data_IF_499742305521
#
_entry.id   IF_499742305521
#
_cell.length_a   1.000
_cell.length_b   1.000
_cell.length_c   1.000
_cell.angle_alpha   90.00
_cell.angle_beta   90.00
_cell.angle_gamma   90.00
#
_symmetry.space_group_name_H-M   'P 1'
#
loop_
_entity.id
_entity.type
_entity.pdbx_description
1 polymer ?
#
# COMPACT_ATOMS: atom_id res chain seq x y z
N UNK A 1 -9.57 -19.42 -1.60
CA UNK A 1 -8.73 -18.93 -0.81
C UNK A 1 -8.32 -19.17 0.21
N UNK A 2 -6.56 -19.17 0.46
CA UNK A 2 -5.82 -20.32 1.10
C UNK A 2 -5.95 -18.96 2.38
N UNK A 3 -6.35 -19.64 3.48
CA UNK A 3 -6.14 -19.44 4.72
C UNK A 3 -5.22 -18.88 4.78
N UNK A 4 -4.58 -16.97 5.38
CA UNK A 4 -3.67 -16.44 5.87
C UNK A 4 -3.78 -17.59 7.10
N UNK A 5 -2.50 -18.30 7.05
CA UNK A 5 -2.00 -19.44 8.05
C UNK A 5 -1.47 -18.91 9.03
N UNK A 6 -2.15 -18.33 10.61
CA UNK A 6 -1.91 -18.41 11.33
C UNK A 6 -1.88 -17.08 11.70
N UNK A 7 -2.44 -15.97 10.86
CA UNK A 7 -2.50 -14.99 11.18
C UNK A 7 -4.35 -14.52 11.79
N UNK A 8 -4.42 -13.78 12.96
CA UNK A 8 -5.34 -13.19 12.92
C UNK A 8 -5.56 -11.52 12.90
N UNK A 9 -6.13 -11.10 11.56
CA UNK A 9 -6.50 -9.75 10.93
C UNK A 9 -7.30 -8.78 12.10
N UNK A 10 -6.67 -7.82 12.50
CA UNK A 10 -7.87 -6.70 13.05
C UNK A 10 -7.37 -5.60 12.12
N UNK A 11 -9.20 -5.55 11.53
CA UNK A 11 -9.32 -4.48 10.77
C UNK A 11 -9.83 -3.40 11.71
N UNK A 12 -8.89 -2.10 11.80
CA UNK A 12 -9.30 -0.81 12.09
C UNK A 12 -10.04 0.39 10.70
N UNK A 13 -11.37 0.63 11.24
CA UNK A 13 -12.07 1.22 9.94
C UNK A 13 -12.98 2.20 10.35
N UNK A 14 -13.09 3.50 10.20
CA UNK A 14 -13.91 4.66 10.60
C UNK A 14 -15.63 4.03 10.21
N UNK A 15 -16.00 3.56 8.93
CA UNK A 15 -17.43 2.79 9.10
C UNK A 15 -17.80 1.29 8.89
N UNK A 16 -18.02 0.55 9.82
CA UNK A 16 -18.47 -0.23 9.54
C UNK A 16 -19.74 -1.19 8.95
N UNK A 17 -20.43 -0.42 8.75
CA UNK A 17 -21.41 -0.89 7.86
C UNK A 17 -21.77 -1.56 6.93
N UNK A 18 -20.70 -2.13 6.25
CA UNK A 18 -20.31 -2.89 5.06
C UNK A 18 -19.47 -4.04 5.17
N UNK A 19 -18.56 -3.61 6.45
CA UNK A 19 -17.62 -5.10 6.51
C UNK A 19 -18.29 -6.04 6.95
N UNK A 20 -19.13 -6.53 8.13
CA UNK A 20 -19.91 -7.77 8.35
C UNK A 20 -20.08 -8.43 7.18
N UNK A 21 -20.87 -7.85 6.16
CA UNK A 21 -20.58 -9.00 4.80
C UNK A 21 -19.46 -9.29 4.44
N UNK A 22 -18.70 -9.04 4.22
CA UNK A 22 -16.99 -8.95 3.66
C UNK A 22 -16.41 -10.16 4.53
N UNK A 23 -16.45 -9.61 5.57
CA UNK A 23 -15.15 -10.11 6.78
C UNK A 23 -15.96 -10.70 7.77
N UNK A 24 -16.52 -12.03 7.77
CA UNK A 24 -17.40 -12.38 8.97
C UNK A 24 -16.68 -12.46 10.32
N UNK A 25 -15.30 -13.06 10.08
CA UNK A 25 -14.26 -13.83 10.93
C UNK A 25 -13.49 -13.00 11.03
N UNK A 26 -13.05 -11.78 10.94
CA UNK A 26 -12.45 -10.53 10.66
C UNK A 26 -12.57 -9.96 12.49
N UNK A 27 -12.01 -9.81 13.77
CA UNK A 27 -11.93 -8.67 14.17
C UNK A 27 -11.99 -7.31 13.87
N UNK A 28 -13.25 -6.60 14.32
CA UNK A 28 -13.49 -5.01 13.27
C UNK A 28 -12.96 -4.59 14.65
N UNK A 29 -12.52 -3.15 14.73
CA UNK A 29 -12.42 -2.25 15.57
C UNK A 29 -12.74 -0.72 15.03
N UNK A 30 -13.91 -0.25 15.36
CA UNK A 30 -14.10 0.89 14.66
C UNK A 30 -13.78 2.32 15.60
N UNK A 31 -13.08 2.65 14.64
CA UNK A 31 -11.81 3.67 14.82
C UNK A 31 -11.55 4.36 13.74
N UNK A 32 -11.34 5.87 14.29
CA UNK A 32 -11.12 6.79 12.96
C UNK A 32 -9.04 6.74 12.89
N UNK A 33 -8.32 6.46 11.56
CA UNK A 33 -7.01 5.87 12.05
C UNK A 33 -6.41 7.53 12.57
N UNK A 34 -7.31 8.74 12.37
CA UNK A 34 -6.53 10.09 13.01
C UNK A 34 -7.24 10.19 14.73
N UNK A 35 -7.69 8.72 15.25
CA UNK A 35 -8.18 9.07 16.24
C UNK A 35 -7.30 7.72 17.19
N UNK A 36 -6.35 6.84 16.28
CA UNK A 36 -5.23 6.02 16.83
C UNK A 36 -4.29 6.41 17.72
N UNK A 37 -3.66 5.56 18.65
CA UNK A 37 -2.88 5.48 19.48
C UNK A 37 -1.77 4.76 19.44
N UNK A 38 -0.81 4.99 20.27
CA UNK A 38 0.32 4.19 20.47
C UNK A 38 -0.87 2.64 20.79
N UNK A 39 -1.51 3.11 22.66
CA UNK A 39 -2.22 1.59 22.74
C UNK A 39 -3.09 0.76 21.66
N UNK A 40 -3.49 1.50 20.50
CA UNK A 40 -4.53 0.49 19.75
C UNK A 40 -3.24 -0.45 18.42
N UNK A 41 -2.04 -0.01 18.53
CA UNK A 41 -0.89 -0.99 17.76
C UNK A 41 -0.20 -1.68 18.07
N UNK A 42 0.42 -0.86 19.72
CA UNK A 42 1.61 -1.80 20.21
C UNK A 42 1.61 -3.22 20.49
N UNK A 43 0.34 -3.86 20.35
CA UNK A 43 0.47 -5.39 20.01
C UNK A 43 0.93 -6.22 18.91
N UNK A 44 0.83 -5.44 17.51
CA UNK A 44 0.92 -6.06 16.31
C UNK A 44 2.37 -5.60 15.81
N UNK A 45 2.61 -6.84 15.29
CA UNK A 45 3.87 -6.50 14.64
C UNK A 45 3.76 -6.74 13.17
N UNK A 46 2.80 -6.38 12.25
CA UNK A 46 2.22 -6.20 11.41
C UNK A 46 1.59 -4.93 11.16
N UNK A 47 1.25 -4.25 10.59
CA UNK A 47 0.26 -3.47 9.96
C UNK A 47 0.56 -2.76 8.86
N UNK A 48 -0.60 -3.16 8.19
CA UNK A 48 -1.12 -2.70 6.31
C UNK A 48 -2.01 -1.94 6.81
N UNK A 49 -1.21 -0.56 6.17
CA UNK A 49 -1.87 1.01 5.90
C UNK A 49 -2.41 0.71 4.18
N UNK A 50 -4.03 0.91 4.56
CA UNK A 50 -4.62 0.76 3.03
C UNK A 50 -5.39 2.59 3.17
N UNK A 51 -5.08 3.11 3.66
CA UNK A 51 -5.48 4.84 3.95
C UNK A 51 -5.83 4.66 2.26
N UNK A 52 -6.47 5.61 1.70
CA UNK A 52 -7.17 5.72 0.32
C UNK A 52 -7.85 7.15 0.30
N UNK A 53 -7.85 8.42 -0.36
CA UNK A 53 -8.62 9.32 0.12
C UNK A 53 -8.81 9.82 -2.32
N UNK A 54 -10.19 10.84 -2.01
CA UNK A 54 -9.82 10.69 -2.91
C UNK A 54 -10.20 12.37 -3.52
N UNK A 55 -10.80 13.36 -2.32
CA UNK A 55 -11.06 14.42 -2.38
C UNK A 55 -10.21 15.19 -1.61
N UNK A 56 -9.87 14.78 -0.44
CA UNK A 56 -9.37 15.47 0.48
C UNK A 56 -7.27 15.32 0.58
N UNK A 57 -6.97 15.39 -0.50
CA UNK A 57 -5.61 14.91 -1.02
C UNK A 57 -4.41 15.06 0.29
N UNK A 58 -4.73 16.38 0.56
CA UNK A 58 -3.96 16.72 2.12
C UNK A 58 -3.65 15.85 3.34
N UNK A 59 -4.62 14.57 3.26
CA UNK A 59 -4.88 13.78 4.08
C UNK A 59 -3.80 12.96 4.24
N UNK A 60 -3.26 12.41 2.95
CA UNK A 60 -1.69 11.67 2.51
C UNK A 60 -0.83 11.88 2.99
N UNK A 61 -0.62 13.15 3.42
CA UNK A 61 0.58 13.58 4.17
C UNK A 61 -0.02 13.11 5.78
N UNK A 62 -1.00 13.66 6.12
CA UNK A 62 -1.48 13.82 7.41
C UNK A 62 -1.81 12.66 8.21
N UNK A 63 -1.89 11.16 6.89
CA UNK A 63 -1.92 9.80 8.03
C UNK A 63 -1.24 9.33 8.11
N UNK A 64 0.41 9.39 7.22
CA UNK A 64 1.73 8.73 7.31
C UNK A 64 2.15 9.36 8.44
N UNK A 65 1.95 11.10 8.73
CA UNK A 65 2.70 11.67 9.64
C UNK A 65 2.09 11.54 11.35
N UNK A 66 1.01 10.49 11.14
CA UNK A 66 -0.14 10.41 12.51
C UNK A 66 0.31 9.04 12.85
N UNK A 67 0.25 8.23 11.95
CA UNK A 67 0.92 6.55 11.73
C UNK A 67 2.74 6.77 12.60
N UNK A 68 3.44 7.49 11.87
CA UNK A 68 4.68 7.66 12.37
C UNK A 68 4.77 8.19 13.76
N UNK A 69 4.24 8.66 13.73
CA UNK A 69 4.03 8.97 15.79
C UNK A 69 3.69 8.20 16.68
N UNK A 70 2.84 7.45 16.17
CA UNK A 70 2.19 6.22 16.98
C UNK A 70 3.51 4.74 16.72
N UNK A 71 4.01 5.13 15.66
CA UNK A 71 5.01 4.02 15.44
C UNK A 71 6.54 4.24 15.67
N UNK A 72 6.91 5.39 16.15
CA UNK A 72 8.29 5.92 16.89
C UNK A 72 8.79 4.90 17.96
N UNK A 73 9.74 4.01 17.32
CA UNK A 73 10.13 2.77 18.51
C UNK A 73 9.83 1.75 18.88
N UNK A 74 8.73 1.59 17.76
CA UNK A 74 7.99 0.05 17.42
C UNK A 74 8.90 -1.25 17.05
N UNK A 75 8.50 -2.01 16.98
CA UNK A 75 9.17 -3.38 16.43
C UNK A 75 8.08 -3.42 14.99
N UNK A 76 6.90 -3.15 14.85
CA UNK A 76 6.10 -3.20 14.10
C UNK A 76 6.52 -2.94 12.80
N UNK A 77 6.22 -3.43 11.66
CA UNK A 77 6.76 -3.24 10.19
C UNK A 77 5.18 -2.87 9.59
N UNK A 78 5.40 -1.43 9.30
CA UNK A 78 4.73 -1.07 8.34
C UNK A 78 4.77 -1.21 6.94
N UNK A 79 3.52 -1.56 6.34
CA UNK A 79 3.35 -1.77 4.69
C UNK A 79 1.98 -1.49 4.33
N UNK A 80 2.83 -0.23 3.77
CA UNK A 80 1.83 0.81 2.56
C UNK A 80 0.92 0.46 1.58
N UNK A 81 -0.08 0.41 0.97
CA UNK A 81 -0.66 0.18 0.16
C UNK A 81 -0.38 1.74 -0.87
N UNK A 82 0.90 1.52 -2.23
CA UNK A 82 1.30 2.64 -2.68
C UNK A 82 0.77 3.22 -3.91
N UNK A 83 0.90 4.44 -4.54
CA UNK A 83 0.70 4.52 -5.75
C UNK A 83 1.59 3.63 -6.78
N UNK A 84 1.23 3.67 -8.22
CA UNK A 84 2.18 3.66 -9.47
C UNK A 84 2.62 5.04 -9.73
N UNK A 85 2.17 5.90 -9.51
CA UNK A 85 2.59 7.11 -10.20
C UNK A 85 4.10 7.64 -9.85
N UNK A 86 5.14 6.86 -8.68
CA UNK A 86 5.74 7.36 -8.27
C UNK A 86 7.11 6.36 -8.81
N UNK A 87 6.91 4.90 -9.85
CA UNK A 87 7.52 4.07 -10.28
C UNK A 87 8.35 4.93 -11.59
N UNK A 88 9.64 4.31 -11.53
CA UNK A 88 10.73 5.11 -12.04
C UNK A 88 10.39 4.45 -13.45
N UNK A 89 10.76 5.41 -14.45
CA UNK A 89 10.59 4.71 -16.18
C UNK A 89 12.04 4.50 -16.53
N UNK A 90 12.93 4.87 -16.14
CA UNK A 90 14.63 4.82 -16.65
C UNK A 90 15.53 4.33 -15.49
N UNK A 91 16.40 3.32 -15.75
CA UNK A 91 17.52 3.14 -14.61
C UNK A 91 18.25 3.59 -13.67
N UNK A 92 18.54 5.62 -14.02
CA UNK A 92 18.81 6.33 -13.47
C UNK A 92 17.91 6.64 -12.12
N UNK A 93 16.60 6.38 -12.18
CA UNK A 93 15.92 6.82 -11.35
C UNK A 93 15.49 8.46 -11.11
N UNK A 94 15.19 8.25 -12.65
CA UNK A 94 15.22 10.10 -12.84
C UNK A 94 13.88 10.80 -13.21
N UNK A 95 13.40 9.97 -14.06
CA UNK A 95 11.92 10.22 -14.68
C UNK A 95 10.46 9.25 -13.89
N UNK A 96 9.78 9.83 -13.27
CA UNK A 96 8.77 8.53 -12.94
C UNK A 96 7.53 8.56 -13.85
N UNK A 97 6.95 7.60 -13.50
CA UNK A 97 5.84 7.24 -14.21
C UNK A 97 4.18 8.87 -14.54
N UNK A 98 4.08 9.61 -13.30
CA UNK A 98 3.55 10.77 -12.91
C UNK A 98 4.55 12.09 -13.94
N UNK A 99 5.57 11.85 -14.33
CA UNK A 99 5.94 12.72 -15.06
C UNK A 99 6.07 12.24 -16.27
N UNK A 100 5.75 11.69 -17.07
CA UNK A 100 5.79 11.83 -18.17
C UNK A 100 4.30 12.60 -18.80
N UNK A 101 4.55 12.99 -20.43
CA UNK A 101 3.53 13.33 -20.85
C UNK A 101 2.24 13.22 -21.17
N UNK A 102 2.50 11.69 -20.98
CA UNK A 102 1.00 11.24 -21.24
C UNK A 102 0.14 10.55 -20.23
N UNK A 103 0.76 10.79 -19.02
CA UNK A 103 -0.32 10.48 -17.69
C UNK A 103 -1.21 11.04 -17.61
N UNK A 104 -1.75 10.41 -17.07
CA UNK A 104 -3.64 11.18 -17.21
C UNK A 104 -3.94 12.23 -16.31
N UNK A 105 -4.29 13.41 -16.73
CA UNK A 105 -4.51 14.60 -15.34
C UNK A 105 -5.30 14.34 -14.29
N UNK A 106 -5.93 13.65 -14.90
CA UNK A 106 -6.93 13.16 -13.50
C UNK A 106 -6.71 12.46 -12.34
N UNK A 107 -5.49 11.77 -12.34
CA UNK A 107 -4.99 11.07 -11.51
C UNK A 107 -3.68 11.61 -11.11
N UNK A 108 -2.97 13.15 -11.60
CA UNK A 108 -1.71 13.37 -11.37
C UNK A 108 -1.68 14.41 -9.90
N UNK A 109 -2.85 14.59 -9.54
CA UNK A 109 -2.97 14.84 -8.08
C UNK A 109 -2.66 13.62 -6.93
N UNK A 110 -3.53 12.98 -6.96
CA UNK A 110 -3.44 11.72 -5.94
C UNK A 110 -2.23 11.16 -6.29
N UNK A 111 -0.99 11.34 -7.83
CA UNK A 111 0.02 10.36 -7.58
C UNK A 111 0.88 11.09 -6.85
N UNK A 112 0.63 12.36 -6.91
CA UNK A 112 1.92 13.15 -5.75
C UNK A 112 1.65 13.41 -4.85
N UNK A 113 0.39 13.14 -4.18
CA UNK A 113 -0.17 13.07 -2.83
C UNK A 113 0.18 11.57 -2.27
N UNK A 114 0.33 10.20 -3.38
CA UNK A 114 0.72 9.39 -2.96
C UNK A 114 2.60 9.14 -2.46
N UNK A 115 3.27 10.04 -3.89
CA UNK A 115 4.48 10.34 -3.66
C UNK A 115 5.09 10.71 -3.04
N UNK A 116 4.46 12.02 -2.11
CA UNK A 116 4.69 12.67 -1.00
C UNK A 116 4.56 11.53 0.62
N UNK A 117 4.09 10.27 0.65
CA UNK A 117 3.91 9.50 1.44
C UNK A 117 5.25 8.39 1.65
N UNK A 118 5.23 8.25 0.25
CA UNK A 118 6.54 7.50 -0.47
C UNK A 118 7.95 8.60 0.20
N UNK A 119 7.92 9.89 -0.56
CA UNK A 119 8.81 10.40 0.65
C UNK A 119 9.44 10.51 1.48
N UNK A 120 7.99 10.87 2.13
CA UNK A 120 8.26 10.94 4.10
C UNK A 120 8.74 9.05 4.73
N UNK A 121 8.46 8.69 4.04
CA UNK A 121 9.07 7.29 4.64
C UNK A 121 10.46 6.92 4.18
N UNK A 122 10.74 7.48 3.10
CA UNK A 122 12.21 7.43 2.86
C UNK A 122 13.53 8.44 3.87
N UNK A 123 12.45 9.19 4.16
CA UNK A 123 13.48 10.28 5.44
C UNK A 123 13.10 9.05 7.09
N UNK A 124 12.03 8.57 6.79
CA UNK A 124 11.80 8.02 8.02
C UNK A 124 12.83 6.41 8.65
N UNK A 125 13.30 7.06 10.41
CA UNK A 125 13.87 6.00 10.78
C UNK A 125 13.99 5.13 11.75
N UNK A 126 12.82 5.70 12.58
CA UNK A 126 12.21 5.27 13.73
C UNK A 126 11.12 4.31 13.54
N UNK A 127 11.04 3.81 12.52
CA UNK A 127 10.15 2.46 12.38
C UNK A 127 10.36 1.20 11.09
N UNK A 128 10.45 0.01 11.01
CA UNK A 128 10.37 -0.34 9.52
C UNK A 128 9.44 0.07 8.33
N UNK A 129 9.69 0.08 7.53
CA UNK A 129 8.61 0.33 6.10
C UNK A 129 8.80 -0.85 5.23
N UNK A 130 7.63 -0.58 4.86
CA UNK A 130 8.04 -1.19 3.09
C UNK A 130 6.40 -0.31 2.20
N UNK A 131 7.14 0.38 1.17
CA UNK A 131 5.77 0.63 0.18
C UNK A 131 5.61 -0.19 -0.81
N UNK A 132 4.31 -0.30 -0.94
CA UNK A 132 4.13 -1.39 -1.97
C UNK A 132 3.39 -0.85 -3.51
N UNK A 133 3.90 -0.47 -4.30
CA UNK A 133 3.39 0.40 -5.61
C UNK A 133 2.40 -0.85 -6.69
N UNK A 134 1.38 -0.59 -6.61
CA UNK A 134 0.37 -1.68 -7.61
C UNK A 134 1.18 -0.82 -8.96
N UNK A 135 0.73 -1.62 -9.86
CA UNK A 135 0.49 -1.56 -11.72
C UNK A 135 -0.23 0.00 -11.26
N UNK A 136 -0.01 0.45 -12.74
CA UNK A 136 -0.87 1.51 -12.87
C UNK A 136 -2.61 1.19 -13.47
N UNK A 137 -2.73 0.53 -14.01
CA UNK A 137 -4.11 0.03 -13.60
C UNK A 137 -4.18 -1.50 -12.41
N UNK A 138 -4.80 -0.65 -11.46
CA UNK A 138 -5.31 -1.01 -10.17
C UNK A 138 -6.50 -1.09 -10.37
N UNK A 139 -7.74 -2.49 -10.46
CA UNK A 139 -8.97 -2.07 -10.15
C UNK A 139 -9.88 -3.69 -9.71
N UNK A 140 -11.08 -3.15 -8.86
CA UNK A 140 -11.54 -4.70 -8.74
C UNK A 140 -12.50 -4.86 -9.74
N UNK A 141 -12.56 -4.51 -10.71
CA UNK A 141 -13.06 -5.49 -12.42
C UNK A 141 -12.22 -6.11 -12.87
N UNK A 142 -10.38 -6.31 -12.72
CA UNK A 142 -10.15 -7.16 -13.22
C UNK A 142 -10.09 -8.86 -12.31
N UNK A 143 -10.10 -9.56 -13.36
CA UNK A 143 -10.59 -11.03 -12.67
C UNK A 143 -8.91 -11.51 -11.56
N UNK A 144 -9.35 -12.11 -10.94
CA UNK A 144 -7.88 -12.78 -9.92
C UNK A 144 -7.47 -13.70 -11.22
N UNK A 145 -5.84 -13.51 -11.44
CA UNK A 145 -5.26 -14.44 -12.26
C UNK A 145 -4.50 -15.65 -10.98
N UNK A 146 -4.21 -15.48 -10.27
CA UNK A 146 -3.15 -15.77 -8.95
C UNK A 146 -1.51 -16.08 -10.00
N UNK A 147 -1.43 -14.92 -10.65
CA UNK A 147 -0.24 -15.13 -11.75
C UNK A 147 0.37 -13.55 -11.57
N UNK A 148 1.36 -13.04 -10.52
CA UNK A 148 2.11 -11.97 -10.56
C UNK A 148 3.39 -11.85 -9.91
N UNK A 149 4.15 -10.62 -10.05
CA UNK A 149 5.87 -10.95 -9.60
C UNK A 149 5.83 -9.70 -9.09
N UNK A 150 6.83 -10.08 -7.86
CA UNK A 150 7.10 -8.37 -7.51
C UNK A 150 8.46 -7.37 -8.23
N UNK A 151 8.39 -6.68 -8.18
CA UNK A 151 9.35 -5.47 -8.99
C UNK A 151 10.02 -4.66 -7.94
N UNK A 152 10.86 -4.38 -8.60
CA UNK A 152 11.55 -3.00 -7.67
C UNK A 152 11.04 -1.39 -8.03
N UNK A 153 12.38 -0.40 -7.94
CA UNK A 153 12.01 0.66 -8.28
C UNK A 153 10.97 0.94 -9.63
N UNK A 154 11.43 0.27 -10.68
CA UNK A 154 11.27 0.57 -11.59
C UNK A 154 9.73 0.26 -11.63
N UNK A 155 9.08 0.98 -13.09
CA UNK A 155 7.95 0.75 -13.92
C UNK A 155 7.92 -0.53 -15.15
N UNK A 156 7.74 -1.74 -14.89
CA UNK A 156 7.30 -2.27 -15.93
C UNK A 156 5.79 -2.61 -16.38
N UNK A 157 6.26 -3.46 -17.38
CA UNK A 157 4.60 -3.95 -18.48
C UNK A 157 4.85 -5.69 -18.62
N UNK A 158 4.08 -6.47 -18.11
CA UNK A 158 3.53 -7.96 -18.74
C UNK A 158 3.72 -8.33 -20.08
N UNK A 159 3.78 -9.28 -20.14
CA UNK A 159 3.88 -10.01 -21.69
C UNK A 159 3.23 -9.15 -22.86
N UNK A 160 2.09 -8.86 -22.39
CA UNK A 160 0.76 -8.29 -23.61
C UNK A 160 1.10 -6.81 -23.13
N UNK A 161 2.26 -6.17 -23.23
CA UNK A 161 2.90 -4.78 -22.83
C UNK A 161 1.61 -3.99 -21.55
N UNK A 162 1.21 -4.90 -21.09
CA UNK A 162 0.43 -3.65 -19.60
C UNK A 162 1.10 -3.69 -18.41
N UNK A 163 0.97 -2.87 -17.81
CA UNK A 163 0.87 -2.45 -16.31
C UNK A 163 -0.60 -2.52 -15.62
N UNK A 164 -0.69 -3.99 -15.30
CA UNK A 164 -1.75 -3.90 -14.51
C UNK A 164 -1.95 -5.29 -13.68
N UNK A 165 -2.64 -4.40 -12.10
CA UNK A 165 -3.06 -6.12 -11.57
C UNK A 165 -4.78 -5.91 -10.56
N UNK A 166 -5.23 -6.85 -10.27
CA UNK A 166 -5.93 -6.92 -9.90
C UNK A 166 -6.12 -6.80 -8.60
N UNK A 167 -7.18 -6.45 -7.64
CA UNK A 167 -6.98 -5.95 -6.09
C UNK A 167 -6.77 -7.38 -5.18
N UNK A 168 -7.50 -8.16 -6.30
CA UNK A 168 -7.08 -9.92 -5.49
C UNK A 168 -6.16 -10.15 -5.16
N UNK A 169 -5.49 -10.06 -6.83
CA UNK A 169 -3.87 -10.59 -6.92
C UNK A 169 -3.09 -9.98 -5.94
N UNK A 170 -3.09 -8.09 -6.52
CA UNK A 170 -2.03 -7.23 -5.31
C UNK A 170 -2.38 -7.38 -3.89
N UNK A 171 -3.72 -8.29 -3.51
CA UNK A 171 -3.93 -8.35 -1.98
C UNK A 171 -3.46 -9.87 -1.09
N UNK A 172 -3.20 -10.58 -2.55
CA UNK A 172 -2.22 -12.40 -2.35
C UNK A 172 -1.02 -11.93 -2.12
N UNK A 173 -0.53 -10.89 -3.44
CA UNK A 173 0.71 -10.28 -3.26
C UNK A 173 1.45 -9.90 -1.85
N UNK A 174 0.34 -9.08 -1.60
CA UNK A 174 0.74 -8.27 -0.23
C UNK A 174 1.26 -9.20 1.04
N UNK A 175 -0.21 -9.92 1.07
CA UNK A 175 0.27 -11.29 2.09
C UNK A 175 1.40 -12.13 2.06
N UNK A 176 1.89 -12.15 0.69
CA UNK A 176 3.16 -13.19 0.22
C UNK A 176 4.45 -11.93 0.72
N UNK A 177 4.52 -10.57 0.38
CA UNK A 177 4.96 -10.02 0.55
C UNK A 177 5.31 -9.86 2.06
N UNK A 178 4.12 -9.68 3.46
CA UNK A 178 4.15 -9.74 4.43
C UNK A 178 4.76 -11.29 5.43
N UNK A 179 4.37 -12.01 4.61
CA UNK A 179 4.54 -13.47 5.50
C UNK A 179 6.03 -13.76 4.88
N UNK A 180 7.25 -13.56 3.80
CA UNK A 180 8.42 -13.46 3.61
C UNK A 180 9.26 -12.44 3.70
N UNK A 181 8.88 -11.80 4.25
CA UNK A 181 9.49 -9.95 4.27
C UNK A 181 10.76 -10.21 4.68
N UNK A 182 11.83 -9.96 3.24
CA UNK A 182 13.34 -9.44 3.56
C UNK A 182 13.09 -8.37 3.61
N UNK A 183 12.32 -8.10 2.98
CA UNK A 183 12.33 -6.38 2.51
C UNK A 183 12.28 -5.25 3.89
N UNK A 184 13.05 -3.66 3.82
CA UNK A 184 12.56 -3.05 4.73
C UNK A 184 13.22 -1.43 4.21
N UNK A 185 12.70 -0.65 4.68
CA UNK A 185 13.06 0.72 4.27
C UNK A 185 12.94 0.88 2.57
N UNK A 186 12.09 0.42 2.25
CA UNK A 186 12.28 -0.05 0.44
C UNK A 186 10.85 0.19 -0.31
N UNK A 187 10.78 0.30 -1.21
CA UNK A 187 9.85 0.38 -2.31
C UNK A 187 10.05 -0.70 -3.05
N UNK A 188 9.15 -1.36 -3.37
CA UNK A 188 8.36 -2.85 -4.40
C UNK A 188 7.60 -2.33 -4.93
N UNK A 189 7.29 -2.61 -6.27
CA UNK A 189 6.37 -3.08 -7.07
C UNK A 189 5.29 -4.47 -7.16
N UNK A 190 4.53 -4.40 -7.52
CA UNK A 190 3.93 -5.54 -7.82
C UNK A 190 2.94 -5.57 -9.20
N UNK A 191 3.23 -6.83 -10.31
CA UNK A 191 2.33 -6.33 -11.15
C UNK A 191 1.89 -7.69 -11.96
N UNK A 192 1.08 -8.23 -12.45
CA UNK A 192 0.21 -9.40 -13.34
C UNK A 192 0.68 -10.08 -14.21
N UNK A 193 1.14 -11.01 -13.98
CA UNK A 193 2.07 -11.69 -15.51
C UNK A 193 0.77 -12.10 -16.73
#
# INVERSE_FOLDING_TARGET
>A
MRLIRNLEPVCFIRNNSKMNEFLPQAKIVQKDLFELDFKDLIDFNIIIDTFGEWEKLSLYKKHIECLSKILQGSKAKLFVVGGAGSLYMDENHTTRLMDMPDFPKEYLDIAKASAEVLEFLRNEKGFKWVYVSPSAIFSPDLPKSNHYKIIGEKFEVNANNESKISYSDYASAMIDIVLNSCYENTRIGVISL
#
